data_IF_597633334766
#
_entry.id   IF_597633334766
#
_cell.length_a   1.000
_cell.length_b   1.000
_cell.length_c   1.000
_cell.angle_alpha   90.00
_cell.angle_beta   90.00
_cell.angle_gamma   90.00
#
_symmetry.space_group_name_H-M   'P 1'
#
loop_
_entity.id
_entity.type
_entity.pdbx_description
1 polymer ?
#
# COMPACT_ATOMS: atom_id res chain seq x y z
N UNK A 1 24.89 -32.40 0.52
CA UNK A 1 23.48 -32.55 0.24
C UNK A 1 23.19 -34.08 0.87
N UNK A 2 21.60 -33.52 2.14
CA UNK A 2 21.15 -34.53 2.40
C UNK A 2 19.67 -34.49 2.08
N UNK A 3 19.47 -35.69 1.80
CA UNK A 3 17.85 -35.69 1.13
C UNK A 3 16.95 -35.58 2.05
N UNK A 4 15.92 -35.07 1.44
CA UNK A 4 14.22 -34.40 1.95
C UNK A 4 13.91 -35.54 2.23
N UNK A 5 13.02 -35.84 3.44
CA UNK A 5 11.98 -36.55 3.65
C UNK A 5 10.71 -36.09 3.45
N UNK A 6 9.53 -36.27 2.39
CA UNK A 6 8.51 -35.66 2.59
C UNK A 6 7.52 -36.51 2.77
N UNK A 7 6.77 -36.75 4.55
CA UNK A 7 5.41 -37.17 4.95
C UNK A 7 4.39 -36.64 4.53
N UNK A 8 3.71 -37.35 3.52
CA UNK A 8 1.95 -36.84 3.21
C UNK A 8 1.34 -37.43 4.45
N UNK A 9 0.17 -36.83 5.04
CA UNK A 9 -0.62 -37.14 5.51
C UNK A 9 -2.28 -36.54 4.90
N UNK A 10 -2.42 -37.46 4.16
CA UNK A 10 -4.36 -36.96 4.09
C UNK A 10 -4.98 -37.98 5.03
N UNK A 11 -6.22 -37.00 5.79
CA UNK A 11 -6.69 -37.44 6.55
C UNK A 11 -8.38 -36.50 6.29
N UNK A 12 -8.99 -37.74 5.57
CA UNK A 12 -10.37 -37.41 5.30
C UNK A 12 -11.54 -37.25 6.71
N UNK A 13 -12.00 -36.11 6.78
CA UNK A 13 -13.34 -37.04 7.78
C UNK A 13 -14.76 -36.34 7.37
N UNK A 14 -15.33 -37.40 6.95
CA UNK A 14 -16.53 -37.03 6.25
C UNK A 14 -17.32 -37.34 7.79
N UNK A 15 -18.50 -36.34 7.95
CA UNK A 15 -19.30 -36.35 9.00
C UNK A 15 -20.32 -35.61 8.25
N UNK A 16 -21.25 -35.93 7.62
CA UNK A 16 -22.73 -35.84 7.42
C UNK A 16 -23.52 -35.97 8.44
N UNK A 17 -24.55 -34.71 9.07
CA UNK A 17 -25.59 -35.27 9.80
C UNK A 17 -26.50 -33.81 9.73
N UNK A 18 -27.99 -34.26 9.13
CA UNK A 18 -28.68 -34.10 8.54
C UNK A 18 -29.31 -33.10 9.96
N UNK A 19 -29.94 -31.67 9.09
CA UNK A 19 -30.72 -30.89 10.17
C UNK A 19 -32.18 -29.80 9.22
N UNK A 20 -32.90 -30.29 8.78
CA UNK A 20 -33.87 -30.29 7.99
C UNK A 20 -34.77 -28.39 8.26
N UNK A 21 -34.95 -28.02 6.84
CA UNK A 21 -36.33 -27.27 6.37
C UNK A 21 -36.90 -26.46 7.62
N UNK A 22 -36.74 -24.85 7.10
CA UNK A 22 -37.35 -23.91 7.21
C UNK A 22 -37.53 -22.91 6.51
N UNK A 23 -38.23 -22.81 5.16
CA UNK A 23 -39.12 -21.74 4.12
C UNK A 23 -40.46 -21.10 5.28
N UNK A 24 -40.02 -19.98 5.88
CA UNK A 24 -41.43 -19.10 6.00
C UNK A 24 -40.93 -17.59 5.67
N UNK A 25 -42.32 -17.26 4.60
CA UNK A 25 -42.33 -15.74 4.71
C UNK A 25 -41.36 -14.46 5.20
N UNK A 26 -41.06 -13.68 4.59
CA UNK A 26 -40.76 -12.46 5.09
C UNK A 26 -42.16 -11.60 4.87
N UNK A 27 -42.80 -10.86 6.27
CA UNK A 27 -43.64 -9.61 5.73
C UNK A 27 -42.78 -8.44 7.22
N UNK A 28 -42.50 -7.49 7.17
CA UNK A 28 -42.78 -6.14 8.47
C UNK A 28 -42.72 -6.65 9.57
N UNK A 29 -41.11 -5.78 9.82
CA UNK A 29 -40.62 -4.66 10.93
C UNK A 29 -41.67 -4.62 11.99
N UNK A 30 -41.93 -4.15 13.39
CA UNK A 30 -40.33 -3.78 14.28
C UNK A 30 -40.44 -4.41 15.60
N UNK A 31 -39.13 -3.72 16.13
CA UNK A 31 -38.78 -3.35 17.88
C UNK A 31 -39.07 -4.05 18.79
N UNK A 32 -37.58 -3.46 19.63
CA UNK A 32 -37.09 -3.29 20.94
C UNK A 32 -36.25 -4.56 21.66
N UNK A 33 -35.71 -3.58 22.84
CA UNK A 33 -34.49 -4.21 23.82
C UNK A 33 -33.79 -4.73 25.12
N UNK A 34 -33.06 -5.98 24.86
CA UNK A 34 -32.12 -5.72 26.20
C UNK A 34 -31.33 -7.09 26.32
N UNK A 35 -30.13 -7.31 25.90
CA UNK A 35 -28.84 -6.72 26.75
C UNK A 35 -28.20 -8.13 26.62
N UNK A 36 -26.57 -8.20 25.84
CA UNK A 36 -25.74 -8.85 27.13
C UNK A 36 -24.52 -8.23 26.17
N UNK A 37 -24.14 -6.80 26.05
CA UNK A 37 -23.29 -6.59 24.95
C UNK A 37 -22.05 -6.81 25.60
N UNK A 38 -21.07 -7.66 25.04
CA UNK A 38 -19.27 -7.45 25.26
C UNK A 38 -18.87 -6.02 23.64
N UNK A 39 -18.97 -5.15 24.96
CA UNK A 39 -18.09 -3.96 24.33
C UNK A 39 -17.18 -4.11 23.94
N UNK A 40 -17.01 -4.30 22.52
CA UNK A 40 -15.68 -4.05 22.09
C UNK A 40 -15.71 -2.96 21.58
N UNK A 41 -14.31 -2.36 21.47
CA UNK A 41 -13.69 -1.57 21.36
C UNK A 41 -14.15 -1.24 19.70
N UNK A 42 -14.45 -0.50 19.50
CA UNK A 42 -14.46 -0.27 17.67
C UNK A 42 -13.49 0.55 17.33
N UNK A 43 -12.58 -0.44 16.79
CA UNK A 43 -11.01 -0.17 16.25
C UNK A 43 -11.58 0.52 15.14
N UNK A 44 -10.83 1.83 14.91
CA UNK A 44 -10.71 3.15 14.35
C UNK A 44 -10.19 2.90 12.85
N UNK A 45 -10.65 1.88 12.29
CA UNK A 45 -10.17 2.06 10.53
C UNK A 45 -9.79 3.05 9.74
N UNK A 46 -8.88 2.75 9.04
CA UNK A 46 -9.02 3.97 7.46
C UNK A 46 -8.58 3.41 6.36
N UNK A 47 -8.65 3.76 5.31
CA UNK A 47 -8.32 3.15 4.15
C UNK A 47 -7.34 4.19 3.42
N UNK A 48 -6.45 2.81 2.91
CA UNK A 48 -5.40 3.77 2.24
C UNK A 48 -5.23 2.78 1.05
N UNK A 49 -5.30 3.86 -0.32
CA UNK A 49 -4.95 3.34 -1.36
C UNK A 49 -3.36 2.93 -2.03
N UNK A 50 -3.35 1.87 -2.18
CA UNK A 50 -1.67 1.31 -2.83
C UNK A 50 -1.66 1.59 -4.24
N UNK A 51 -0.70 2.10 -5.00
CA UNK A 51 -0.61 1.94 -6.20
C UNK A 51 0.30 0.81 -6.40
N UNK A 52 0.82 0.36 -7.40
CA UNK A 52 1.45 -1.04 -8.00
C UNK A 52 1.29 -0.38 -9.91
N UNK A 53 1.93 -1.77 -9.97
CA UNK A 53 2.19 -1.85 -11.81
C UNK A 53 0.97 -3.14 -12.16
N UNK A 54 0.50 -2.66 -13.10
CA UNK A 54 -0.39 -4.09 -14.08
C UNK A 54 0.59 -4.73 -14.13
N UNK A 55 0.13 -6.47 -14.70
CA UNK A 55 1.20 -7.30 -15.03
C UNK A 55 2.47 -6.74 -16.25
N UNK A 56 2.12 -5.71 -16.88
CA UNK A 56 3.07 -5.49 -17.90
C UNK A 56 3.65 -4.38 -17.42
N UNK A 57 3.85 -3.51 -16.44
CA UNK A 57 4.54 -2.67 -15.90
C UNK A 57 3.54 -1.07 -16.90
N UNK A 58 2.85 -1.21 -17.75
CA UNK A 58 2.28 -0.08 -18.81
C UNK A 58 1.55 0.46 -18.01
N UNK A 59 0.68 0.58 -16.88
CA UNK A 59 -0.61 1.11 -16.07
C UNK A 59 -0.47 0.89 -14.70
N UNK A 60 -0.58 2.21 -14.11
CA UNK A 60 -0.65 2.15 -12.84
C UNK A 60 -2.19 1.45 -12.50
N UNK A 61 -2.36 0.67 -11.27
CA UNK A 61 -3.41 -0.36 -10.84
C UNK A 61 -3.16 0.00 -9.38
N UNK A 62 -4.79 0.20 -8.52
CA UNK A 62 -4.55 0.47 -7.13
C UNK A 62 -5.01 -0.79 -6.48
N UNK A 63 -4.65 -0.94 -4.94
CA UNK A 63 -5.79 -1.95 -4.03
C UNK A 63 -5.78 -0.83 -3.23
N UNK A 64 -7.08 -1.13 -2.27
CA UNK A 64 -7.38 -0.75 -0.95
C UNK A 64 -6.71 -1.53 0.24
N UNK A 65 -6.10 -0.71 1.22
CA UNK A 65 -5.68 -1.42 2.53
C UNK A 65 -6.62 -0.72 3.49
N UNK A 66 -7.64 -1.74 4.50
CA UNK A 66 -7.42 -1.16 5.73
C UNK A 66 -6.64 -0.85 6.43
N UNK A 67 -6.32 0.44 7.80
CA UNK A 67 -5.37 0.45 8.08
C UNK A 67 -5.74 1.02 9.59
N UNK A 68 -4.86 0.90 10.91
CA UNK A 68 -5.26 1.31 12.04
C UNK A 68 -5.22 2.76 11.64
N UNK A 69 -4.02 3.25 11.03
CA UNK A 69 -3.83 4.62 10.73
C UNK A 69 -3.17 4.96 9.35
N UNK A 70 -3.02 5.98 8.83
CA UNK A 70 -2.55 6.29 7.79
C UNK A 70 -0.99 7.50 8.17
N UNK A 71 -0.02 6.89 8.37
CA UNK A 71 1.46 7.42 8.67
C UNK A 71 1.96 7.12 7.67
N UNK A 72 3.57 7.74 7.16
CA UNK A 72 4.38 7.32 6.44
C UNK A 72 5.10 6.15 6.25
N UNK A 73 5.02 5.65 7.55
CA UNK A 73 5.65 4.39 7.65
C UNK A 73 4.83 3.39 7.37
N UNK A 74 3.21 3.42 7.43
CA UNK A 74 2.33 2.21 7.06
C UNK A 74 2.33 2.27 5.80
N UNK A 75 2.53 3.19 5.04
CA UNK A 75 2.40 3.21 3.76
C UNK A 75 3.75 3.07 3.24
N UNK A 76 4.64 2.97 3.72
CA UNK A 76 5.72 2.39 3.49
C UNK A 76 6.21 0.94 3.54
N UNK A 77 5.79 0.51 4.32
CA UNK A 77 5.69 -0.60 4.64
C UNK A 77 4.20 -1.68 3.56
N UNK A 78 3.09 -0.91 3.25
CA UNK A 78 2.75 -1.30 2.36
C UNK A 78 3.20 -1.63 1.19
N UNK A 79 4.13 -0.80 0.66
CA UNK A 79 4.75 -0.09 -0.80
C UNK A 79 5.98 -1.92 -0.79
N UNK A 80 6.23 -2.04 0.53
CA UNK A 80 7.07 -2.72 0.76
C UNK A 80 6.20 -4.08 0.10
N UNK A 81 5.09 -4.36 0.96
CA UNK A 81 4.47 -5.34 0.92
C UNK A 81 3.80 -6.01 -0.87
N UNK A 82 4.18 -4.95 -1.37
CA UNK A 82 3.52 -4.82 -2.70
C UNK A 82 4.35 -5.19 -3.72
N UNK A 83 6.23 -5.11 -2.89
CA UNK A 83 7.42 -4.95 -3.89
C UNK A 83 7.35 -4.39 -4.46
N UNK A 84 6.94 -3.15 -4.36
CA UNK A 84 7.49 -2.02 -4.98
C UNK A 84 8.39 -0.99 -4.57
N UNK A 85 8.46 -1.03 -3.45
CA UNK A 85 9.63 -0.95 -2.44
C UNK A 85 10.78 -1.71 -2.11
N UNK A 86 12.34 -1.72 -2.50
CA UNK A 86 12.70 -2.96 -2.51
C UNK A 86 13.10 -3.31 -0.81
N UNK A 87 13.34 -4.56 -0.61
CA UNK A 87 12.90 -5.20 0.64
C UNK A 87 14.10 -4.41 1.66
N UNK A 88 15.02 -4.13 1.70
CA UNK A 88 16.19 -3.81 2.64
C UNK A 88 16.08 -2.15 2.28
N UNK A 89 15.48 -1.72 1.71
CA UNK A 89 15.42 -0.27 2.04
C UNK A 89 14.90 0.46 3.45
N UNK A 90 15.14 1.58 4.13
CA UNK A 90 14.74 2.02 5.21
C UNK A 90 13.97 3.55 4.74
N UNK A 91 12.87 3.89 5.81
CA UNK A 91 12.84 5.20 5.52
C UNK A 91 13.59 6.12 6.39
N UNK A 92 14.34 6.92 6.15
CA UNK A 92 15.05 7.92 6.94
C UNK A 92 13.93 9.11 7.54
N UNK A 93 13.24 9.40 6.36
CA UNK A 93 12.71 10.99 6.74
C UNK A 93 11.57 10.87 5.81
N UNK A 94 9.97 11.28 6.29
CA UNK A 94 9.14 12.13 5.46
C UNK A 94 8.84 13.30 6.14
N UNK A 95 9.32 14.51 5.57
CA UNK A 95 8.86 15.89 5.63
C UNK A 95 7.42 16.25 4.70
N UNK A 96 6.51 17.30 5.42
CA UNK A 96 5.21 17.86 4.66
C UNK A 96 5.53 19.16 5.13
N UNK A 97 5.52 20.15 4.19
CA UNK A 97 5.27 21.69 4.20
C UNK A 97 4.43 22.19 3.50
N UNK A 98 4.26 23.59 3.57
CA UNK A 98 3.43 24.60 2.47
C UNK A 98 4.73 25.50 1.65
N UNK A 99 4.28 25.32 0.19
CA UNK A 99 5.32 26.12 -0.33
C UNK A 99 4.56 27.68 -0.30
N UNK A 100 5.70 28.35 -1.28
CA UNK A 100 5.13 30.19 -1.45
C UNK A 100 3.66 29.77 -2.49
N UNK A 101 3.45 28.83 -3.17
CA UNK A 101 2.01 29.23 -3.84
C UNK A 101 0.96 28.21 -3.07
N UNK A 102 1.51 27.73 -1.29
CA UNK A 102 0.62 27.36 -0.90
C UNK A 102 -0.56 25.68 -1.37
N UNK A 103 0.90 25.30 -1.90
CA UNK A 103 1.05 24.03 -2.55
C UNK A 103 1.72 23.02 -1.16
N UNK A 104 0.84 22.29 -1.14
CA UNK A 104 1.16 21.15 -0.26
C UNK A 104 2.26 20.19 -0.32
N UNK A 105 3.30 20.04 -0.23
CA UNK A 105 4.62 19.68 -1.31
C UNK A 105 5.14 18.54 0.30
N UNK A 106 5.48 17.16 -0.19
CA UNK A 106 5.58 16.37 0.59
C UNK A 106 7.16 15.64 0.30
N UNK A 107 8.02 15.58 0.93
CA UNK A 107 9.35 14.97 0.68
C UNK A 107 9.52 13.50 1.42
N UNK A 108 9.89 12.40 0.58
CA UNK A 108 10.56 11.56 1.26
C UNK A 108 11.42 10.93 1.02
N UNK A 109 12.59 10.42 2.14
CA UNK A 109 13.85 10.31 1.92
C UNK A 109 14.07 8.84 2.36
N UNK A 110 14.66 7.83 1.32
CA UNK A 110 14.73 6.33 1.60
C UNK A 110 16.54 6.29 1.49
N UNK A 111 16.69 5.02 2.38
CA UNK A 111 18.41 4.48 2.55
C UNK A 111 18.74 4.39 1.08
N UNK A 112 19.86 4.35 0.61
CA UNK A 112 21.09 3.63 -0.47
C UNK A 112 20.35 2.03 -0.62
N UNK A 113 19.61 1.57 0.04
CA UNK A 113 19.37 0.39 -0.37
C UNK A 113 18.02 0.21 -1.17
N UNK A 114 17.63 1.91 -1.58
CA UNK A 114 16.30 1.69 -2.60
C UNK A 114 16.95 1.48 -3.96
N UNK A 115 18.25 1.78 -3.95
CA UNK A 115 18.91 1.53 -5.49
C UNK A 115 19.18 0.11 -5.89
N UNK A 116 18.86 -1.17 -4.87
CA UNK A 116 18.91 -2.40 -4.72
C UNK A 116 18.16 -3.25 -6.24
N UNK A 117 17.83 -2.39 -6.88
CA UNK A 117 16.47 -3.01 -7.95
C UNK A 117 17.82 -2.97 -9.38
N UNK A 118 17.22 -4.02 -10.35
CA UNK A 118 17.92 -4.01 -11.39
C UNK A 118 16.43 -4.35 -12.38
N UNK A 119 16.15 -2.88 -12.61
CA UNK A 119 14.69 -2.43 -13.05
C UNK A 119 15.36 -1.68 -14.91
N UNK A 120 14.63 -2.09 -15.93
CA UNK A 120 14.72 -0.87 -17.28
C UNK A 120 14.08 0.01 -16.63
N UNK A 121 14.35 1.18 -17.61
CA UNK A 121 13.65 2.38 -17.65
C UNK A 121 12.27 2.02 -16.92
N UNK A 122 11.42 1.35 -18.10
CA UNK A 122 9.70 1.33 -18.30
C UNK A 122 9.38 1.10 -16.26
N UNK A 123 9.90 -0.34 -15.64
CA UNK A 123 9.78 -0.83 -14.49
C UNK A 123 10.12 0.06 -13.76
N UNK A 124 11.26 0.79 -13.91
CA UNK A 124 12.04 2.22 -12.94
C UNK A 124 10.84 3.54 -13.31
N UNK A 125 10.12 3.89 -13.93
CA UNK A 125 9.11 4.47 -14.07
C UNK A 125 7.70 4.67 -12.94
N UNK A 126 7.18 3.60 -13.41
CA UNK A 126 6.27 2.61 -12.92
C UNK A 126 6.54 2.18 -11.49
N UNK A 127 7.66 1.95 -10.79
CA UNK A 127 7.84 2.06 -9.48
C UNK A 127 8.07 3.36 -8.99
N UNK A 128 8.96 4.46 -9.44
CA UNK A 128 8.58 5.96 -9.17
C UNK A 128 7.04 6.35 -8.78
N UNK A 129 6.58 6.21 -9.96
CA UNK A 129 5.21 6.70 -10.15
C UNK A 129 4.56 5.93 -9.00
N UNK A 130 4.17 4.88 -8.54
CA UNK A 130 3.54 4.11 -7.54
C UNK A 130 3.89 4.42 -6.74
N UNK A 131 5.13 5.05 -6.37
CA UNK A 131 5.44 5.20 -4.99
C UNK A 131 4.32 6.90 -4.80
N UNK A 132 4.85 7.53 -5.71
CA UNK A 132 4.51 9.01 -6.03
C UNK A 132 3.13 9.33 -5.62
N UNK A 133 2.47 8.25 -6.55
CA UNK A 133 1.02 8.89 -6.23
C UNK A 133 0.12 8.23 -5.38
N UNK A 134 1.12 7.30 -4.71
CA UNK A 134 0.58 6.23 -3.40
C UNK A 134 0.68 7.32 -2.34
N UNK A 135 1.60 8.38 -1.89
CA UNK A 135 2.03 9.54 -0.88
C UNK A 135 1.17 10.99 -1.07
N UNK A 136 1.20 11.09 -2.46
CA UNK A 136 0.12 12.41 -2.75
C UNK A 136 -1.61 11.76 -2.98
N UNK A 137 -1.57 10.38 -2.76
CA UNK A 137 -3.81 10.96 -2.55
C UNK A 137 -3.62 10.42 -0.91
N UNK A 138 -2.51 9.34 -0.43
CA UNK A 138 -2.67 9.37 1.43
C UNK A 138 -2.94 10.19 2.33
N UNK A 139 -1.76 11.59 1.51
CA UNK A 139 -1.19 12.65 2.08
C UNK A 139 -1.84 13.82 2.08
N UNK A 140 -3.07 13.75 0.97
CA UNK A 140 -3.19 15.06 -0.20
C UNK A 140 -2.63 15.93 -0.60
N UNK A 141 -1.57 15.19 -0.58
CA UNK A 141 -0.49 16.42 -1.10
C UNK A 141 -0.80 17.24 -2.98
N UNK A 142 0.15 18.25 -3.24
CA UNK A 142 0.10 18.51 -4.85
C UNK A 142 1.33 18.17 -5.27
N UNK A 143 2.10 18.35 -4.69
CA UNK A 143 3.80 17.90 -4.93
C UNK A 143 4.58 16.85 -4.36
N UNK A 144 5.12 15.69 -4.78
CA UNK A 144 6.08 15.14 -3.99
C UNK A 144 7.60 14.76 -4.62
N UNK A 145 8.08 14.38 -4.03
CA UNK A 145 9.77 14.50 -4.09
C UNK A 145 10.33 13.05 -3.33
N UNK A 146 11.19 12.19 -4.24
CA UNK A 146 12.00 11.22 -3.99
C UNK A 146 13.39 11.63 -3.54
N UNK A 147 13.84 11.44 -2.01
CA UNK A 147 15.30 11.12 -1.99
C UNK A 147 15.61 10.06 -1.74
N UNK A 148 17.28 9.89 -2.08
CA UNK A 148 17.84 8.78 -1.49
C UNK A 148 18.97 9.32 -0.62
N UNK A 149 19.18 8.99 0.61
CA UNK A 149 20.61 9.50 1.59
C UNK A 149 20.34 10.98 1.72
N UNK A 150 19.45 11.77 1.51
CA UNK A 150 18.97 13.45 1.29
C UNK A 150 19.71 13.88 -0.01
N UNK A 151 19.87 12.93 -0.97
CA UNK A 151 20.36 13.69 -2.49
C UNK A 151 19.43 13.12 -3.46
N UNK A 152 18.77 14.13 -4.65
CA UNK A 152 18.30 13.91 -5.15
C UNK A 152 18.03 12.72 -6.25
N UNK A 153 16.98 11.80 -6.41
CA UNK A 153 16.91 10.74 -7.04
C UNK A 153 17.26 10.07 -8.34
N UNK A 154 19.08 9.62 -8.71
CA UNK A 154 19.10 9.69 -9.61
C UNK A 154 19.93 7.93 -9.70
N UNK A 155 19.34 8.02 -10.90
CA UNK A 155 19.80 6.11 -11.78
C UNK A 155 20.64 6.39 -12.89
N UNK A 156 20.18 5.12 -13.71
CA UNK A 156 21.17 4.66 -14.89
C UNK A 156 19.80 5.27 -16.29
N UNK A 157 18.87 5.86 -15.82
CA UNK A 157 17.76 6.01 -16.54
C UNK A 157 16.80 7.49 -16.35
N UNK A 158 16.80 7.48 -14.54
CA UNK A 158 16.43 8.45 -14.37
C UNK A 158 17.15 9.94 -13.51
N UNK A 159 17.20 10.77 -13.75
CA UNK A 159 17.69 11.83 -13.44
C UNK A 159 16.51 13.08 -12.74
N UNK A 160 16.71 13.12 -11.78
CA UNK A 160 15.57 14.35 -11.19
C UNK A 160 16.94 15.01 -10.55
N UNK A 161 15.94 16.49 -10.99
CA UNK A 161 17.07 17.94 -10.69
C UNK A 161 16.15 18.30 -9.18
N UNK A 162 16.79 19.47 -8.13
CA UNK A 162 16.40 20.06 -7.13
C UNK A 162 14.74 20.82 -7.23
N UNK A 163 14.40 21.04 -8.81
CA UNK A 163 12.91 21.89 -8.82
C UNK A 163 12.28 20.72 -9.80
N UNK A 164 12.64 19.80 -9.71
CA UNK A 164 11.38 18.11 -9.72
C UNK A 164 10.89 17.60 -9.43
N UNK A 165 9.44 17.36 -9.27
CA UNK A 165 8.37 16.84 -8.29
C UNK A 165 7.68 16.17 -9.16
N UNK A 166 6.70 15.17 -8.53
CA UNK A 166 5.49 14.76 -8.85
C UNK A 166 4.56 15.22 -8.90
N UNK A 167 3.35 15.35 -9.53
CA UNK A 167 2.22 16.20 -9.54
C UNK A 167 1.08 15.43 -9.80
N UNK A 168 -0.29 15.48 -9.38
CA UNK A 168 -1.59 14.80 -9.76
C UNK A 168 -1.46 14.10 -10.60
N UNK A 169 -1.23 15.68 -11.55
CA UNK A 169 -1.39 15.27 -13.31
C UNK A 169 -0.20 14.71 -14.04
N UNK A 170 0.55 13.99 -13.52
CA UNK A 170 2.06 13.64 -13.93
C UNK A 170 1.63 12.10 -14.31
N UNK A 171 0.40 11.57 -13.35
CA UNK A 171 0.10 9.80 -14.02
C UNK A 171 -0.67 9.49 -14.93
N UNK A 172 -0.22 8.33 -15.78
CA UNK A 172 -1.04 8.04 -16.93
C UNK A 172 -2.20 7.02 -15.83
#
# INVERSE_FOLDING_TARGET
>A
MSVKKFTFILLCFLCLSFFTVGCSDSSNLPQSEEDNTPKSNSENSVVATIYTSDKNAENLVNKEVTLSEITANTIFEELKNVDIIVPDTKLNKFDKYEDADNQTVGIIDFSNEFYNFNLGSSYESIMLDSIAKTYIENFNLDKFKILVNGEEYQSGHILFDDDDYFTKDCFN
#
